data_IF_815864378615
#
_entry.id   IF_815864378615
#
_cell.length_a   1.000
_cell.length_b   1.000
_cell.length_c   1.000
_cell.angle_alpha   90.00
_cell.angle_beta   90.00
_cell.angle_gamma   90.00
#
_symmetry.space_group_name_H-M   'P 1'
#
loop_
_entity.id
_entity.type
_entity.pdbx_description
1 polymer ?
#
# COMPACT_ATOMS: atom_id res chain seq x y z
N UNK A 1 12.15 -26.82 1.88
CA UNK A 1 12.47 -25.06 0.95
C UNK A 1 11.77 -23.99 1.82
N UNK A 2 12.92 -22.96 2.32
CA UNK A 2 12.42 -21.95 2.39
C UNK A 2 12.93 -21.02 1.36
N UNK A 3 12.18 -20.70 0.77
CA UNK A 3 12.19 -19.01 -0.45
C UNK A 3 11.73 -18.22 0.13
N UNK A 4 12.42 -17.12 0.69
CA UNK A 4 12.45 -15.63 1.07
C UNK A 4 13.19 -15.55 -0.15
N UNK A 5 12.48 -14.23 -1.05
CA UNK A 5 13.92 -13.94 -1.64
C UNK A 5 13.55 -12.05 -1.49
N UNK A 6 14.65 -11.50 -1.04
CA UNK A 6 15.29 -10.11 -1.21
C UNK A 6 14.79 -8.67 -0.77
N UNK A 7 14.88 -8.54 0.25
CA UNK A 7 15.46 -7.02 0.07
C UNK A 7 16.31 -6.55 -0.65
N UNK A 8 16.25 -5.74 -1.69
CA UNK A 8 17.68 -4.87 -2.47
C UNK A 8 16.42 -3.89 -3.30
N UNK A 9 16.12 -2.68 -3.19
CA UNK A 9 16.06 -1.75 -4.11
C UNK A 9 16.53 -0.42 -3.44
N UNK A 10 17.98 -0.24 -3.38
CA UNK A 10 18.08 1.00 -3.04
C UNK A 10 18.54 1.85 -4.09
N UNK A 11 17.95 2.66 -4.13
CA UNK A 11 17.95 4.20 -5.09
C UNK A 11 16.68 4.27 -5.84
N UNK A 12 15.40 4.81 -5.52
CA UNK A 12 15.02 6.43 -6.53
C UNK A 12 14.14 7.03 -5.39
N UNK A 13 14.50 7.50 -4.74
CA UNK A 13 14.00 8.74 -3.92
C UNK A 13 12.59 9.53 -4.09
N UNK A 14 12.66 9.88 -5.22
CA UNK A 14 11.02 10.98 -5.59
C UNK A 14 10.73 10.45 -7.25
N UNK A 15 10.65 9.20 -7.85
CA UNK A 15 10.44 9.40 -9.54
C UNK A 15 9.30 8.86 -9.75
N UNK A 16 8.20 9.57 -9.01
CA UNK A 16 6.56 9.43 -9.86
C UNK A 16 5.97 8.75 -8.40
N UNK A 17 5.30 8.88 -8.00
CA UNK A 17 4.31 8.38 -6.92
C UNK A 17 3.07 8.16 -7.50
N UNK A 18 3.50 6.37 -7.53
CA UNK A 18 1.75 6.17 -8.31
C UNK A 18 1.38 5.49 -7.05
N UNK A 19 -0.38 4.89 -7.71
CA UNK A 19 -0.78 4.45 -6.88
C UNK A 19 -0.81 2.87 -6.71
N UNK A 20 0.34 2.71 -7.30
CA UNK A 20 1.24 1.33 -7.06
C UNK A 20 2.52 1.11 -6.04
N UNK A 21 3.02 2.97 -5.75
CA UNK A 21 3.99 2.58 -4.64
C UNK A 21 3.16 3.08 -3.33
N UNK A 22 1.76 4.01 -3.21
CA UNK A 22 1.34 4.14 -2.34
C UNK A 22 0.55 2.28 -1.54
N UNK A 23 0.26 1.93 -2.40
CA UNK A 23 -0.31 0.47 -2.16
C UNK A 23 0.78 0.12 -1.58
N UNK A 24 2.18 -0.47 -2.08
CA UNK A 24 3.26 -0.93 -1.53
C UNK A 24 3.70 -0.30 -0.31
N UNK A 25 3.86 1.07 0.06
CA UNK A 25 4.36 1.26 1.17
C UNK A 25 3.41 1.09 2.31
N UNK A 26 1.88 1.28 2.16
CA UNK A 26 0.79 0.79 3.09
C UNK A 26 1.10 -0.03 3.10
N UNK A 27 0.67 -1.32 2.04
CA UNK A 27 1.65 -2.66 2.87
C UNK A 27 2.42 -3.27 3.36
N UNK A 28 3.79 -2.45 3.37
CA UNK A 28 5.06 -2.96 3.91
C UNK A 28 4.74 -2.20 5.40
N UNK A 29 4.01 -1.25 5.29
CA UNK A 29 4.04 -0.43 6.72
C UNK A 29 3.32 -1.14 7.97
N UNK A 30 1.51 -1.10 7.21
CA UNK A 30 0.71 -2.01 8.25
C UNK A 30 0.29 -3.85 7.48
N UNK A 31 0.98 -3.96 6.62
CA UNK A 31 0.63 -5.32 6.08
C UNK A 31 -1.21 -5.48 5.40
N UNK A 32 -1.17 -6.28 4.19
CA UNK A 32 -2.55 -6.76 3.70
C UNK A 32 -3.77 -6.93 4.67
N UNK A 33 -3.66 -7.56 5.99
CA UNK A 33 -4.71 -7.79 6.48
C UNK A 33 -4.99 -6.25 7.23
N UNK A 34 -4.16 -5.49 7.95
CA UNK A 34 -4.77 -4.43 8.60
C UNK A 34 -5.40 -3.22 6.75
N UNK A 35 -4.68 -3.16 6.19
CA UNK A 35 -5.43 -2.73 4.98
C UNK A 35 -6.60 -3.16 4.86
N UNK A 36 -6.84 -4.23 5.14
CA UNK A 36 -8.50 -5.26 4.53
C UNK A 36 -9.38 -5.40 5.73
N UNK A 37 -8.74 -4.17 6.96
CA UNK A 37 -9.39 -3.87 8.25
C UNK A 37 -10.14 -2.26 7.73
N UNK A 38 -8.90 -1.73 6.99
CA UNK A 38 -9.04 -0.20 7.13
C UNK A 38 -9.98 -0.12 5.73
N UNK A 39 -9.75 -1.20 4.73
CA UNK A 39 -10.66 -0.79 3.63
C UNK A 39 -11.40 -2.29 3.41
N UNK A 40 -12.45 -2.28 3.81
CA UNK A 40 -13.28 -3.48 3.95
C UNK A 40 -13.46 -4.56 2.53
N UNK A 41 -12.20 -4.48 1.55
CA UNK A 41 -11.94 -5.14 0.29
C UNK A 41 -11.84 -6.56 0.25
N UNK A 42 -12.30 -7.33 -0.57
CA UNK A 42 -11.86 -8.89 -1.04
C UNK A 42 -10.53 -9.07 -1.42
N UNK A 43 -9.91 -7.56 -2.27
CA UNK A 43 -8.39 -7.83 -2.77
C UNK A 43 -7.95 -7.77 -1.87
N UNK A 44 -7.59 -7.42 -0.64
CA UNK A 44 -6.61 -7.76 0.62
C UNK A 44 -6.45 -9.18 0.91
N UNK A 45 -7.69 -9.94 1.17
CA UNK A 45 -8.02 -10.57 1.88
C UNK A 45 -8.03 -12.22 0.95
N UNK A 46 -8.14 -11.70 -0.10
CA UNK A 46 -8.13 -12.96 -1.24
C UNK A 46 -7.16 -12.79 -2.02
N UNK A 47 -6.63 -12.08 -2.61
CA UNK A 47 -5.47 -12.19 -3.07
C UNK A 47 -4.39 -11.02 -2.95
N UNK A 48 -3.64 -10.83 -1.99
CA UNK A 48 -3.10 -9.82 -1.82
C UNK A 48 -1.55 -9.66 -2.66
N UNK A 49 -2.17 -8.57 -3.42
CA UNK A 49 -0.87 -8.25 -5.04
C UNK A 49 -1.59 -7.25 -5.20
N UNK A 50 -0.30 -6.15 -5.26
CA UNK A 50 -0.44 -5.10 -5.66
C UNK A 50 -1.23 -4.68 -6.79
N UNK A 51 -0.69 -5.34 -8.22
CA UNK A 51 -0.79 -5.65 -9.37
C UNK A 51 -3.02 -5.90 -9.10
N UNK A 52 -3.22 -6.78 -8.70
CA UNK A 52 -4.59 -7.29 -8.45
C UNK A 52 -5.12 -5.86 -7.52
N UNK A 53 -4.76 -5.42 -6.58
CA UNK A 53 -5.27 -3.95 -5.84
C UNK A 53 -5.56 -2.68 -7.03
N UNK A 54 -4.34 -2.71 -7.50
CA UNK A 54 -4.95 -1.63 -8.86
C UNK A 54 -5.36 -2.05 -9.67
N UNK A 55 -6.05 -2.86 -10.33
CA UNK A 55 -7.10 -3.53 -10.95
C UNK A 55 -8.58 -3.52 -10.22
N UNK A 56 -8.48 -3.38 -9.00
CA UNK A 56 -9.53 -2.85 -8.18
C UNK A 56 -9.92 -1.33 -8.34
N UNK A 57 -8.64 -1.17 -7.53
CA UNK A 57 -9.01 0.49 -7.66
C UNK A 57 -8.77 1.16 -8.87
N UNK A 58 -8.78 0.90 -10.27
CA UNK A 58 -9.31 1.46 -11.18
C UNK A 58 -10.64 0.64 -11.63
N UNK A 59 -11.74 -0.10 -11.08
CA UNK A 59 -12.93 -0.44 -10.82
C UNK A 59 -14.18 0.51 -9.83
N UNK A 60 -13.23 0.37 -8.99
CA UNK A 60 -13.62 0.84 -7.71
C UNK A 60 -12.98 2.55 -7.08
N UNK A 61 -13.69 3.58 -7.40
CA UNK A 61 -12.87 4.77 -7.34
C UNK A 61 -12.70 5.03 -5.95
N UNK A 62 -14.32 4.73 -5.23
CA UNK A 62 -14.26 5.47 -3.65
C UNK A 62 -13.09 4.57 -3.06
N UNK A 63 -12.20 3.20 -3.44
CA UNK A 63 -11.34 2.72 -2.85
C UNK A 63 -9.96 2.97 -2.75
N UNK A 64 -9.97 3.60 -3.84
CA UNK A 64 -8.86 4.14 -4.51
C UNK A 64 -8.93 5.60 -3.54
N UNK A 65 -9.55 6.32 -3.08
CA UNK A 65 -9.63 7.51 -2.57
C UNK A 65 -9.15 6.86 -1.28
N UNK A 66 -9.77 6.37 -0.46
CA UNK A 66 -9.74 5.88 0.78
C UNK A 66 -8.28 5.60 1.05
N UNK A 67 -7.55 4.49 -0.08
CA UNK A 67 -6.16 4.51 -0.29
C UNK A 67 -5.47 5.86 -0.09
N UNK A 68 -5.67 6.65 -0.84
CA UNK A 68 -5.01 7.85 -0.56
C UNK A 68 -4.84 8.52 0.71
N UNK A 69 -6.19 8.19 1.26
CA UNK A 69 -6.55 8.58 2.53
C UNK A 69 -5.72 8.48 3.86
N UNK A 70 -5.59 7.05 3.49
CA UNK A 70 -5.11 6.51 4.44
C UNK A 70 -3.13 6.65 4.43
N UNK A 71 -2.82 6.88 3.30
CA UNK A 71 -1.52 6.89 3.13
C UNK A 71 -1.04 8.50 3.53
N UNK A 72 -1.67 9.36 3.24
CA UNK A 72 -2.30 10.81 3.98
C UNK A 72 -1.93 10.88 5.47
N UNK A 73 -2.68 10.09 5.83
CA UNK A 73 -2.97 9.83 7.34
C UNK A 73 -1.53 9.36 7.92
N UNK A 74 -0.48 8.27 7.12
CA UNK A 74 0.10 7.82 7.97
C UNK A 74 1.39 8.31 7.34
N UNK A 75 1.65 9.77 6.43
CA UNK A 75 2.89 10.24 6.35
C UNK A 75 2.72 11.65 7.39
N UNK A 76 1.67 11.88 7.65
CA UNK A 76 1.63 12.69 8.45
C UNK A 76 2.05 12.07 9.86
N UNK A 77 1.73 10.66 10.23
CA UNK A 77 2.04 10.25 11.48
C UNK A 77 3.60 10.43 11.44
N UNK A 78 4.49 9.86 10.68
CA UNK A 78 5.44 9.68 9.99
C UNK A 78 6.46 10.64 10.50
N UNK A 79 5.77 11.90 9.79
CA UNK A 79 6.47 13.49 9.87
C UNK A 79 6.57 13.93 11.26
N UNK A 80 5.22 13.61 12.23
CA UNK A 80 5.63 13.70 13.50
C UNK A 80 6.21 13.02 14.11
N UNK A 81 7.31 11.85 14.06
CA UNK A 81 7.47 10.83 14.55
C UNK A 81 9.43 10.85 14.47
N UNK A 82 9.68 12.22 13.33
CA UNK A 82 10.84 12.49 13.14
C UNK A 82 11.22 13.57 13.65
N UNK A 83 10.45 14.59 14.64
CA UNK A 83 10.84 15.57 15.61
C UNK A 83 11.39 14.84 16.71
#
# INVERSE_FOLDING_TARGET
MSEQPNASQKNNPLHGLTLEAIVTALVEHYGWEELGQQINIRCFTHEPSVKSSLKFLRKTPWAREKVESLYLYVQRKQAKSKE
#
